data_IF_557866551996
#
_entry.id   IF_557866551996
#
_cell.length_a   1.000
_cell.length_b   1.000
_cell.length_c   1.000
_cell.angle_alpha   90.00
_cell.angle_beta   90.00
_cell.angle_gamma   90.00
#
_symmetry.space_group_name_H-M   'P 1'
#
loop_
_entity.id
_entity.type
_entity.pdbx_description
1 polymer ?
#
# COMPACT_ATOMS: atom_id res chain seq x y z
N UNK A 1 -15.03 10.92 -15.28
CA UNK A 1 -14.06 11.01 -16.69
C UNK A 1 -13.92 9.15 -16.95
N UNK A 2 -14.91 8.90 -18.24
CA UNK A 2 -14.61 7.25 -18.40
C UNK A 2 -13.28 7.13 -19.40
N UNK A 3 -12.30 6.12 -18.92
CA UNK A 3 -11.26 5.99 -19.67
C UNK A 3 -11.65 5.85 -20.91
N UNK A 4 -10.62 6.46 -21.93
CA UNK A 4 -10.78 6.21 -23.44
C UNK A 4 -10.18 5.00 -24.10
N UNK A 5 -11.44 4.24 -24.66
CA UNK A 5 -10.82 3.05 -25.14
C UNK A 5 -9.43 3.07 -25.89
N UNK A 6 -8.86 2.23 -25.83
CA UNK A 6 -7.24 2.32 -25.66
C UNK A 6 -5.85 2.95 -24.71
N UNK A 7 -6.15 3.31 -23.98
CA UNK A 7 -5.70 3.66 -22.76
C UNK A 7 -5.01 2.48 -22.37
N UNK A 8 -3.47 2.76 -22.65
CA UNK A 8 -2.70 1.67 -22.16
C UNK A 8 -3.20 1.70 -20.62
N UNK A 9 -3.64 0.55 -20.24
CA UNK A 9 -3.21 -0.15 -18.57
C UNK A 9 -1.74 0.19 -18.65
N UNK A 10 -1.63 0.60 -17.21
CA UNK A 10 0.28 0.78 -16.89
C UNK A 10 0.61 -0.41 -17.10
N UNK A 11 1.73 -0.45 -17.36
CA UNK A 11 2.27 -1.95 -17.37
C UNK A 11 2.41 -2.88 -16.51
N UNK A 12 2.54 -2.37 -15.40
CA UNK A 12 2.43 -2.81 -14.08
C UNK A 12 1.21 -1.89 -13.40
N UNK A 13 0.14 -2.46 -13.78
CA UNK A 13 -0.87 -1.81 -12.87
C UNK A 13 -1.54 -2.47 -11.40
N UNK A 14 -1.59 -1.85 -10.52
CA UNK A 14 -1.87 -2.29 -9.39
C UNK A 14 -3.17 -3.21 -9.00
N UNK A 15 -3.47 -4.20 -9.63
CA UNK A 15 -4.38 -5.66 -10.18
C UNK A 15 -5.09 -5.95 -8.95
N UNK A 16 -3.29 -6.28 -8.24
CA UNK A 16 -3.59 -7.80 -7.43
C UNK A 16 -4.11 -7.31 -5.78
N UNK A 17 -4.96 -7.44 -5.56
CA UNK A 17 -6.10 -7.48 -3.80
C UNK A 17 -5.02 -8.46 -2.88
N UNK A 18 -4.44 -8.26 -1.97
CA UNK A 18 -4.15 -8.69 -0.60
C UNK A 18 -5.00 -8.76 0.75
N UNK A 19 -5.41 -9.88 1.20
CA UNK A 19 -6.69 -9.69 2.06
C UNK A 19 -5.71 -10.22 3.25
N UNK A 20 -5.43 -9.63 4.41
CA UNK A 20 -4.43 -9.72 5.76
C UNK A 20 -5.99 -9.47 6.74
N UNK A 21 -5.64 -10.46 7.64
CA UNK A 21 -6.46 -10.54 9.12
C UNK A 21 -5.88 -9.93 10.02
N UNK A 22 -6.15 -9.08 10.35
CA UNK A 22 -5.42 -7.63 11.65
C UNK A 22 -6.44 -7.81 12.50
N UNK A 23 -5.96 -7.03 13.91
CA UNK A 23 -6.57 -6.94 14.84
C UNK A 23 -7.02 -5.42 14.97
N UNK A 24 -7.99 -5.41 16.41
CA UNK A 24 -8.45 -3.63 16.16
C UNK A 24 -7.37 -2.36 16.81
N UNK A 25 -6.09 -3.09 17.19
CA UNK A 25 -4.80 -2.43 17.59
C UNK A 25 -3.96 -2.11 16.47
N UNK A 26 -4.15 -3.02 15.44
CA UNK A 26 -2.70 -2.73 14.26
C UNK A 26 -4.22 -2.15 13.54
N UNK A 27 -5.33 -2.22 13.08
CA UNK A 27 -5.99 -1.51 11.97
C UNK A 27 -5.80 0.36 12.78
N UNK A 28 -6.09 0.28 14.25
CA UNK A 28 -6.34 1.86 14.95
C UNK A 28 -4.87 2.55 14.61
N UNK A 29 -3.55 1.90 14.52
CA UNK A 29 -2.00 2.15 14.56
C UNK A 29 -2.64 2.57 12.89
N UNK A 30 -2.89 1.39 11.85
CA UNK A 30 -3.13 2.17 10.59
C UNK A 30 -3.50 3.30 9.93
N UNK A 31 -4.93 3.43 10.93
CA UNK A 31 -5.61 4.79 10.56
C UNK A 31 -4.94 5.89 10.74
N UNK A 32 -4.16 5.67 12.44
CA UNK A 32 -3.40 7.03 12.69
C UNK A 32 -2.52 7.28 11.58
N UNK A 33 -1.23 6.74 11.01
CA UNK A 33 -0.31 6.77 10.17
C UNK A 33 -1.41 7.82 8.90
N UNK A 34 -2.55 7.02 8.39
CA UNK A 34 -2.86 7.32 6.92
C UNK A 34 -3.55 8.87 7.65
N UNK A 35 -4.13 9.27 8.90
CA UNK A 35 -4.13 10.83 8.66
C UNK A 35 -2.61 11.67 9.19
N UNK A 36 -1.97 11.36 9.70
CA UNK A 36 -0.83 12.07 9.93
C UNK A 36 -0.43 12.47 8.37
N UNK A 37 -0.41 11.40 7.39
CA UNK A 37 0.28 11.35 6.33
C UNK A 37 -0.57 11.82 4.67
N UNK A 38 -1.54 12.15 5.34
CA UNK A 38 -2.63 12.61 4.47
C UNK A 38 -3.05 11.70 3.27
N UNK A 39 -2.63 10.49 3.65
CA UNK A 39 -2.89 9.31 2.51
C UNK A 39 -3.73 8.47 2.40
N UNK A 40 -3.34 7.08 1.74
CA UNK A 40 -4.22 6.19 1.88
C UNK A 40 -4.29 4.61 2.10
N UNK A 41 -4.68 4.28 3.15
CA UNK A 41 -3.99 2.70 4.04
C UNK A 41 -3.58 2.38 2.89
N UNK A 42 -3.93 1.44 1.41
CA UNK A 42 -3.27 0.90 0.87
C UNK A 42 -1.67 1.11 0.14
N UNK A 43 -1.75 3.01 0.44
CA UNK A 43 -0.04 3.51 0.41
C UNK A 43 0.34 3.19 1.44
N UNK A 44 0.08 2.78 2.91
CA UNK A 44 0.69 3.29 4.01
C UNK A 44 1.07 1.75 4.28
N UNK A 45 0.20 0.43 3.88
CA UNK A 45 0.86 -0.56 3.74
C UNK A 45 1.88 -0.72 2.93
N UNK A 46 1.96 -0.55 1.59
CA UNK A 46 2.74 -0.43 0.39
C UNK A 46 4.56 0.45 0.40
N UNK A 47 4.34 0.84 1.64
CA UNK A 47 5.85 1.89 2.42
C UNK A 47 6.02 1.11 3.31
N UNK A 48 5.15 0.13 3.95
CA UNK A 48 5.18 -0.74 5.05
C UNK A 48 6.58 -1.41 4.50
N UNK A 49 5.85 -2.57 3.66
CA UNK A 49 6.26 -3.32 3.13
C UNK A 49 7.48 -2.74 2.21
N UNK A 50 8.00 -2.26 1.55
CA UNK A 50 9.03 -1.46 1.42
C UNK A 50 10.53 -1.09 2.08
N UNK A 51 9.98 -1.06 3.57
CA UNK A 51 10.49 -0.56 4.41
C UNK A 51 11.31 -1.86 5.03
N UNK A 52 10.29 -2.49 5.40
CA UNK A 52 10.60 -3.64 5.86
C UNK A 52 11.50 -4.97 4.66
N UNK A 53 11.24 -4.78 3.67
CA UNK A 53 12.35 -5.05 2.63
C UNK A 53 13.70 -4.78 2.46
N UNK A 54 13.83 -3.45 2.32
CA UNK A 54 15.26 -2.43 2.34
C UNK A 54 16.19 -2.90 3.38
N UNK A 55 15.20 -3.23 4.90
CA UNK A 55 15.71 -3.37 6.16
C UNK A 55 16.31 -4.74 6.16
N UNK A 56 15.73 -5.74 5.44
CA UNK A 56 16.16 -7.34 5.24
C UNK A 56 17.78 -6.75 4.19
N UNK A 57 17.42 -6.09 2.74
CA UNK A 57 18.60 -6.30 1.67
C UNK A 57 19.73 -5.73 2.83
N UNK A 58 19.59 -4.67 3.57
CA UNK A 58 20.62 -4.06 4.47
C UNK A 58 21.48 -5.04 4.99
N UNK A 59 21.05 -6.55 5.35
CA UNK A 59 21.79 -7.13 6.47
C UNK A 59 22.29 -8.42 5.67
N UNK A 60 21.77 -8.82 4.50
CA UNK A 60 22.43 -9.27 3.67
C UNK A 60 23.69 -8.31 3.05
#
# INVERSE_FOLDING_TARGET
>A
MSPKMGQKLTDNPKDTTVRARMDKETLAKLDCLVSEQNSDRSKIIRQGIEIQYNRRKEKE
#
